data_IF_713160648571
#
_entry.id   IF_713160648571
#
_cell.length_a   1.000
_cell.length_b   1.000
_cell.length_c   1.000
_cell.angle_alpha   90.00
_cell.angle_beta   90.00
_cell.angle_gamma   90.00
#
_symmetry.space_group_name_H-M   'P 1'
#
loop_
_entity.id
_entity.type
_entity.pdbx_description
1 polymer ?
#
# COMPACT_ATOMS: atom_id res chain seq x y z
N UNK A 1 10.02 36.38 19.24
CA UNK A 1 11.74 36.10 19.26
C UNK A 1 11.91 34.35 18.65
N UNK A 2 13.35 33.85 18.21
CA UNK A 2 13.47 32.77 17.52
C UNK A 2 14.60 32.37 18.80
N UNK A 3 14.29 30.54 18.94
CA UNK A 3 15.32 30.14 19.73
C UNK A 3 16.02 29.26 18.98
N UNK A 4 17.65 29.10 19.48
CA UNK A 4 18.14 27.92 19.12
C UNK A 4 18.13 26.48 19.82
N UNK A 5 17.80 25.73 19.27
CA UNK A 5 17.97 24.59 19.25
C UNK A 5 18.88 24.00 18.89
N UNK A 6 19.85 23.09 20.07
CA UNK A 6 20.96 21.88 19.92
C UNK A 6 20.42 20.48 19.98
N UNK A 7 20.85 19.47 19.26
CA UNK A 7 20.56 18.16 19.80
C UNK A 7 21.90 17.48 18.87
N UNK A 8 21.61 16.26 19.47
CA UNK A 8 23.03 15.37 19.09
C UNK A 8 22.07 14.56 17.87
N UNK A 9 22.69 14.33 16.84
CA UNK A 9 22.26 13.26 16.06
C UNK A 9 23.48 12.30 15.05
N UNK A 10 23.16 11.13 14.90
CA UNK A 10 24.39 10.57 13.94
C UNK A 10 24.59 10.52 13.21
N UNK A 11 26.18 10.99 12.12
CA UNK A 11 26.13 11.45 11.36
C UNK A 11 25.28 10.73 9.96
N UNK A 12 25.28 10.12 10.16
CA UNK A 12 24.74 8.69 8.91
C UNK A 12 23.29 9.55 8.68
N UNK A 13 22.53 9.47 9.56
CA UNK A 13 21.53 9.76 9.76
C UNK A 13 21.00 11.44 9.08
N UNK A 14 22.24 12.36 9.89
CA UNK A 14 22.21 13.48 9.11
C UNK A 14 22.38 14.06 8.01
N UNK A 15 23.26 13.09 7.15
CA UNK A 15 23.43 12.94 5.91
C UNK A 15 22.50 12.66 4.67
N UNK A 16 21.68 11.66 5.51
CA UNK A 16 20.52 10.79 4.69
C UNK A 16 19.14 11.92 5.12
N UNK A 17 18.96 12.96 5.71
CA UNK A 17 18.29 13.74 6.25
C UNK A 17 18.69 14.74 5.23
N UNK A 18 19.95 15.37 5.31
CA UNK A 18 19.90 16.32 4.22
C UNK A 18 20.15 16.10 3.07
N UNK A 19 20.17 15.06 2.42
CA UNK A 19 19.61 14.26 0.89
C UNK A 19 18.58 14.40 0.49
N UNK A 20 17.77 13.98 1.52
CA UNK A 20 16.34 14.12 1.47
C UNK A 20 15.90 15.39 1.32
N UNK A 21 16.59 16.23 2.23
CA UNK A 21 16.45 18.07 2.28
C UNK A 21 16.21 18.38 0.56
N UNK A 22 17.61 18.03 0.11
CA UNK A 22 18.07 18.42 -1.49
C UNK A 22 16.29 17.83 -2.62
N UNK A 23 16.34 16.55 -2.56
CA UNK A 23 15.39 16.35 -2.97
C UNK A 23 14.12 16.58 -3.54
N UNK A 24 13.69 17.58 -2.27
CA UNK A 24 12.42 18.23 -1.96
C UNK A 24 12.59 19.49 -2.33
N UNK A 25 14.20 20.20 -2.48
CA UNK A 25 14.12 21.29 -3.40
C UNK A 25 14.21 22.22 -1.84
N UNK A 26 14.55 22.10 -0.80
CA UNK A 26 14.60 22.65 0.57
C UNK A 26 15.97 22.86 1.53
N UNK A 27 16.25 23.29 2.59
CA UNK A 27 17.44 23.03 3.03
C UNK A 27 16.89 21.83 4.37
N UNK A 28 18.10 21.30 4.86
CA UNK A 28 17.62 20.50 6.10
C UNK A 28 16.98 21.38 7.69
N UNK A 29 17.24 22.08 7.29
CA UNK A 29 17.50 23.46 8.72
C UNK A 29 15.49 23.89 8.53
N UNK A 30 15.02 24.14 7.24
CA UNK A 30 14.21 24.13 6.81
C UNK A 30 12.83 23.59 6.75
N UNK A 31 14.02 22.08 6.52
CA UNK A 31 12.50 20.76 6.27
C UNK A 31 12.22 20.26 8.24
N UNK A 32 13.56 20.53 8.92
CA UNK A 32 13.52 20.18 9.97
C UNK A 32 12.42 20.69 11.48
N UNK A 33 12.29 22.35 10.70
CA UNK A 33 11.67 23.40 11.11
C UNK A 33 10.02 23.21 11.18
N UNK A 34 9.66 23.22 9.47
CA UNK A 34 8.61 22.28 9.06
C UNK A 34 8.10 21.18 10.08
N UNK A 35 8.65 20.23 10.20
CA UNK A 35 8.21 18.68 10.97
C UNK A 35 8.14 19.35 12.05
N UNK A 36 8.74 19.98 13.32
CA UNK A 36 8.50 20.74 14.60
C UNK A 36 7.18 21.54 14.22
N UNK A 37 6.86 22.14 13.31
CA UNK A 37 5.61 22.88 13.50
C UNK A 37 4.33 22.00 12.78
N UNK A 38 4.40 21.01 12.03
CA UNK A 38 3.36 20.16 11.62
C UNK A 38 3.06 18.89 12.90
N UNK A 39 4.35 18.96 13.45
CA UNK A 39 3.64 18.00 14.78
C UNK A 39 3.30 18.62 15.99
N UNK A 40 3.06 19.91 15.82
CA UNK A 40 2.48 20.76 16.82
C UNK A 40 0.85 20.84 16.19
N UNK A 41 0.62 21.00 15.24
CA UNK A 41 -0.17 22.08 14.51
C UNK A 41 -1.09 20.48 14.10
N UNK A 42 -0.81 19.60 14.27
CA UNK A 42 -1.83 18.36 13.95
C UNK A 42 -0.92 16.86 14.80
N UNK A 43 -0.76 17.10 16.11
CA UNK A 43 -0.31 16.15 16.64
C UNK A 43 -0.69 14.63 16.19
N UNK A 44 -2.07 14.29 15.78
CA UNK A 44 -2.41 13.28 14.99
C UNK A 44 -1.84 12.98 13.75
N UNK A 45 -1.13 13.18 13.28
CA UNK A 45 -0.26 12.99 11.85
C UNK A 45 1.03 12.15 12.18
N UNK A 46 1.35 12.45 13.42
CA UNK A 46 2.62 11.76 14.23
C UNK A 46 2.26 10.41 14.51
N UNK A 47 1.26 10.54 14.72
CA UNK A 47 0.74 8.84 14.73
C UNK A 47 0.93 8.04 13.19
N UNK A 48 1.67 7.30 13.63
CA UNK A 48 2.30 6.38 12.32
C UNK A 48 0.90 6.00 11.67
N UNK A 49 0.43 5.72 10.22
CA UNK A 49 -0.07 5.47 9.64
C UNK A 49 0.06 3.58 10.23
N UNK A 50 -0.71 3.27 11.41
CA UNK A 50 -0.59 1.98 11.63
C UNK A 50 -0.76 0.70 10.32
N UNK A 51 0.27 0.30 9.84
CA UNK A 51 0.95 -0.83 9.36
C UNK A 51 -0.15 -1.78 9.31
N UNK A 52 -1.16 -1.99 10.34
CA UNK A 52 -2.89 -2.54 10.33
C UNK A 52 -3.66 -2.11 9.16
N UNK A 53 -3.99 -0.90 8.93
CA UNK A 53 -4.43 -0.47 8.17
C UNK A 53 -3.98 -0.87 6.72
N UNK A 54 -3.08 -0.86 6.33
CA UNK A 54 -2.11 -1.78 4.97
C UNK A 54 -2.49 -2.89 4.80
N UNK A 55 -2.18 -3.55 6.14
CA UNK A 55 -2.37 -5.57 6.05
C UNK A 55 -3.57 -5.69 5.84
N UNK A 56 -4.74 -4.69 6.61
CA UNK A 56 -6.24 -5.09 6.43
C UNK A 56 -7.05 -5.18 5.03
N UNK A 57 -6.42 -3.99 4.80
CA UNK A 57 -6.81 -3.68 3.08
C UNK A 57 -6.45 -4.31 2.36
N UNK A 58 -5.22 -5.07 2.28
CA UNK A 58 -4.24 -6.26 1.68
C UNK A 58 -4.85 -7.49 1.74
N UNK A 59 -5.47 -8.22 2.98
CA UNK A 59 -5.97 -9.08 3.32
C UNK A 59 -7.56 -9.15 2.51
N UNK A 60 -8.82 -7.65 2.88
CA UNK A 60 -9.68 -7.80 2.19
C UNK A 60 -9.31 -7.90 0.83
N UNK A 61 -8.31 -7.08 -0.10
CA UNK A 61 -8.26 -7.75 -1.32
C UNK A 61 -8.10 -9.13 -1.78
N UNK A 62 -7.41 -9.55 -1.35
CA UNK A 62 -6.77 -11.09 -1.59
C UNK A 62 -7.91 -11.96 -1.17
N UNK A 63 -8.72 -11.60 -0.14
CA UNK A 63 -10.22 -12.33 -0.12
C UNK A 63 -10.95 -11.87 -1.15
N UNK A 64 -11.07 -10.73 -1.53
CA UNK A 64 -11.83 -10.64 -2.85
C UNK A 64 -11.36 -11.18 -4.17
N UNK A 65 -10.21 -11.69 -4.41
CA UNK A 65 -9.95 -11.93 -5.58
C UNK A 65 -9.80 -13.64 -5.27
N UNK A 66 -9.77 -14.08 -4.09
CA UNK A 66 -10.32 -15.67 -4.25
C UNK A 66 -11.31 -16.19 -4.67
N UNK A 67 -12.36 -15.30 -3.87
CA UNK A 67 -13.92 -15.35 -4.43
C UNK A 67 -14.01 -15.22 -5.98
N UNK A 68 -13.30 -13.94 -6.29
CA UNK A 68 -13.70 -13.84 -8.21
C UNK A 68 -12.85 -15.00 -8.88
N UNK A 69 -12.01 -15.64 -7.73
CA UNK A 69 -11.21 -17.14 -9.03
C UNK A 69 -12.27 -17.88 -8.95
N UNK A 70 -12.72 -18.17 -7.60
CA UNK A 70 -13.56 -19.27 -7.58
C UNK A 70 -14.77 -19.71 -8.50
N UNK A 71 -15.51 -18.51 -8.37
CA UNK A 71 -16.40 -17.58 -9.02
C UNK A 71 -16.33 -18.00 -10.59
N UNK A 72 -14.83 -17.84 -11.18
CA UNK A 72 -14.81 -17.77 -12.03
C UNK A 72 -14.35 -19.33 -12.63
N UNK A 73 -13.64 -19.53 -12.03
CA UNK A 73 -13.20 -21.28 -12.11
C UNK A 73 -14.44 -22.31 -12.16
N UNK A 74 -15.83 -21.92 -11.68
CA UNK A 74 -17.09 -22.17 -11.09
C UNK A 74 -17.83 -22.31 -12.85
N UNK A 75 -17.80 -21.37 -13.53
CA UNK A 75 -18.04 -20.72 -14.65
C UNK A 75 -17.80 -21.66 -15.98
N UNK A 76 -16.34 -21.79 -15.90
CA UNK A 76 -15.59 -22.66 -16.82
C UNK A 76 -16.04 -23.68 -17.03
N UNK A 77 -15.91 -24.69 -15.58
CA UNK A 77 -16.47 -25.74 -15.30
C UNK A 77 -17.54 -26.04 -16.31
N UNK A 78 -18.90 -24.88 -15.58
CA UNK A 78 -20.04 -25.56 -16.05
C UNK A 78 -19.61 -25.32 -17.72
N UNK A 79 -19.37 -24.48 -18.21
CA UNK A 79 -19.26 -24.15 -19.84
C UNK A 79 -18.53 -25.78 -20.29
N UNK A 80 -17.51 -25.66 -19.38
CA UNK A 80 -16.91 -27.21 -19.99
C UNK A 80 -17.63 -28.33 -19.99
N UNK A 81 -18.23 -28.83 -19.21
CA UNK A 81 -19.23 -30.02 -18.97
C UNK A 81 -20.71 -29.70 -19.56
N UNK A 82 -20.60 -28.46 -20.46
CA UNK A 82 -22.13 -28.80 -21.59
C UNK A 82 -21.26 -28.53 -22.70
N UNK A 83 -20.14 -28.36 -22.89
CA UNK A 83 -19.75 -28.49 -24.50
C UNK A 83 -19.67 -29.93 -24.69
N UNK A 84 -19.14 -30.97 -23.26
CA UNK A 84 -18.75 -32.09 -23.04
C UNK A 84 -20.24 -32.87 -23.16
N UNK A 85 -21.36 -32.59 -22.56
CA UNK A 85 -22.69 -33.22 -22.95
C UNK A 85 -22.94 -32.92 -24.55
N UNK A 86 -22.92 -31.61 -24.83
CA UNK A 86 -23.39 -31.74 -26.24
C UNK A 86 -22.56 -32.42 -27.32
N UNK A 87 -20.94 -32.76 -27.18
CA UNK A 87 -20.48 -33.76 -27.64
C UNK A 87 -20.52 -34.98 -28.02
N UNK A 88 -21.11 -35.48 -26.69
CA UNK A 88 -21.81 -36.85 -26.57
C UNK A 88 -22.55 -36.98 -26.97
N UNK A 89 -23.95 -35.89 -27.08
CA UNK A 89 -25.09 -36.35 -27.98
C UNK A 89 -24.63 -36.36 -29.11
N UNK A 90 -23.88 -35.36 -30.02
CA UNK A 90 -23.93 -35.71 -31.17
C UNK A 90 -23.24 -36.73 -32.01
N UNK A 91 -22.13 -37.59 -30.73
CA UNK A 91 -21.46 -38.61 -31.14
C UNK A 91 -22.64 -39.80 -31.33
N UNK A 92 -23.78 -39.76 -30.47
CA UNK A 92 -24.88 -40.70 -30.45
C UNK A 92 -25.72 -40.71 -31.19
N UNK A 93 -25.83 -39.82 -32.02
CA UNK A 93 -26.98 -39.42 -32.78
C UNK A 93 -26.41 -39.49 -34.17
N UNK A 94 -25.00 -39.60 -34.32
CA UNK A 94 -24.21 -39.88 -36.01
C UNK A 94 -24.07 -41.17 -35.70
#
# INVERSE_FOLDING_TARGET
MSKLATFRIDDEDWQKFQELAKTQGTSASALLVNFIRSSITSPEVTKRQESGDVESAIQAKLASIDERIENAVQLKLADVDRRIESAIQEKLVA
#
